data_IF_023914213477
#
_entry.id   IF_023914213477
#
_cell.length_a   1.000
_cell.length_b   1.000
_cell.length_c   1.000
_cell.angle_alpha   90.00
_cell.angle_beta   90.00
_cell.angle_gamma   90.00
#
_symmetry.space_group_name_H-M   'P 1'
#
loop_
_entity.id
_entity.type
_entity.pdbx_description
1 polymer ?
#
# COMPACT_ATOMS: atom_id res chain seq x y z
N UNK A 1 1.74 -8.31 1.32
CA UNK A 1 1.51 -6.44 1.55
C UNK A 1 2.18 -5.78 1.31
N UNK A 2 1.47 -4.53 1.56
CA UNK A 2 2.19 -2.83 1.32
C UNK A 2 1.46 -2.51 2.57
N UNK A 3 2.34 -1.28 3.13
CA UNK A 3 1.71 -0.68 4.07
C UNK A 3 2.20 0.64 3.80
N UNK A 4 1.63 2.02 4.75
CA UNK A 4 1.99 3.06 4.54
C UNK A 4 2.45 3.86 6.16
N UNK A 5 1.95 3.01 7.37
CA UNK A 5 1.67 3.11 8.43
C UNK A 5 1.47 4.40 9.02
N UNK A 6 0.42 5.20 7.94
CA UNK A 6 -0.10 6.67 8.43
C UNK A 6 -0.59 6.53 9.89
N UNK A 7 -0.56 7.56 10.52
CA UNK A 7 0.24 9.06 10.09
C UNK A 7 0.73 8.91 9.90
N UNK A 8 1.91 8.03 10.54
CA UNK A 8 3.65 8.04 11.08
C UNK A 8 4.48 7.54 9.27
N UNK A 9 6.16 7.84 9.15
CA UNK A 9 6.51 7.20 8.39
C UNK A 9 6.60 8.07 7.40
N UNK A 10 6.70 9.22 6.95
CA UNK A 10 6.76 10.02 5.59
C UNK A 10 7.67 9.19 4.64
N UNK A 11 7.37 8.90 3.26
CA UNK A 11 7.54 8.56 2.40
C UNK A 11 8.60 9.50 1.73
N UNK A 12 9.77 9.40 1.36
CA UNK A 12 11.25 10.23 0.85
C UNK A 12 10.86 11.70 0.35
N UNK A 13 9.34 11.71 -0.29
CA UNK A 13 8.90 12.66 -1.46
C UNK A 13 8.07 13.36 -0.58
N UNK A 14 7.60 13.09 1.20
CA UNK A 14 6.18 13.59 1.70
C UNK A 14 7.79 14.37 2.54
N UNK A 15 8.46 13.82 2.80
CA UNK A 15 9.78 14.54 3.70
C UNK A 15 9.28 15.09 5.37
N UNK A 16 9.07 15.94 5.90
CA UNK A 16 8.76 16.08 7.58
C UNK A 16 6.99 16.48 7.42
N UNK A 17 6.60 15.35 6.38
CA UNK A 17 5.17 15.85 6.19
C UNK A 17 4.22 14.83 7.63
N UNK A 18 3.07 14.61 6.64
CA UNK A 18 2.03 13.41 7.30
C UNK A 18 2.00 12.56 6.27
N UNK A 19 2.00 11.08 6.56
CA UNK A 19 1.85 10.28 5.69
C UNK A 19 0.42 10.00 5.54
N UNK A 20 -0.44 9.73 4.61
CA UNK A 20 -1.79 9.17 4.33
C UNK A 20 -2.01 7.59 3.60
N UNK A 21 -3.07 6.95 4.25
CA UNK A 21 -2.90 5.61 2.86
C UNK A 21 -2.96 5.66 1.57
N UNK A 22 -3.15 7.22 0.84
CA UNK A 22 -3.44 7.46 -0.12
C UNK A 22 -2.24 7.38 -1.35
N UNK A 23 -1.00 7.25 -0.51
CA UNK A 23 0.54 6.85 -0.66
C UNK A 23 0.88 5.60 -0.89
N UNK A 24 -0.12 4.90 -0.51
CA UNK A 24 0.40 3.18 -1.05
C UNK A 24 0.49 2.87 -1.81
N UNK A 25 -0.36 3.51 -2.71
CA UNK A 25 -0.42 3.53 -4.91
C UNK A 25 1.29 4.07 -5.49
N UNK A 26 1.96 5.27 -5.06
CA UNK A 26 2.90 5.49 -4.87
C UNK A 26 4.38 4.75 -4.42
N UNK A 27 3.90 3.79 -3.37
CA UNK A 27 4.91 3.21 -2.50
C UNK A 27 4.98 1.80 -3.40
N UNK A 28 3.65 1.20 -3.94
CA UNK A 28 3.90 0.57 -4.86
C UNK A 28 4.48 0.69 -6.31
N UNK A 29 4.38 1.36 -6.86
CA UNK A 29 5.16 2.14 -8.32
C UNK A 29 6.72 1.98 -7.45
N UNK A 30 7.19 2.40 -6.61
CA UNK A 30 8.56 2.57 -6.24
C UNK A 30 9.00 0.96 -5.90
N UNK A 31 8.08 0.47 -5.47
CA UNK A 31 8.32 -1.33 -5.33
C UNK A 31 8.60 -1.68 -6.76
N UNK A 32 7.91 -1.30 -7.84
CA UNK A 32 7.48 -2.06 -8.70
C UNK A 32 8.84 -1.67 -9.56
N UNK A 33 9.51 -0.56 -9.38
CA UNK A 33 11.00 0.18 -10.26
C UNK A 33 12.13 -1.09 -9.16
N UNK A 34 11.73 -0.67 -7.94
CA UNK A 34 13.04 -1.82 -7.72
C UNK A 34 13.09 -3.11 -8.15
N UNK A 35 11.66 -4.04 -8.16
CA UNK A 35 11.97 -5.10 -8.64
C UNK A 35 11.86 -5.31 -10.14
N UNK A 36 11.86 -4.32 -11.07
CA UNK A 36 11.45 -4.69 -12.35
C UNK A 36 9.99 -5.58 -12.84
N UNK A 37 9.28 -4.69 -12.25
CA UNK A 37 7.77 -5.78 -12.28
C UNK A 37 7.06 -4.46 -12.62
N UNK A 38 5.83 -4.73 -13.19
CA UNK A 38 5.31 -3.42 -13.14
C UNK A 38 3.89 -3.37 -11.83
N UNK A 39 3.86 -2.33 -11.94
CA UNK A 39 2.59 -1.92 -10.62
C UNK A 39 1.53 -2.68 -10.47
N UNK A 40 0.98 -3.14 -11.69
CA UNK A 40 -0.73 -3.80 -11.37
C UNK A 40 0.00 -4.70 -10.74
N UNK A 41 1.21 -5.74 -11.45
CA UNK A 41 1.34 -7.04 -10.71
C UNK A 41 1.68 -6.69 -9.14
N UNK A 42 2.79 -6.07 -9.23
CA UNK A 42 2.68 -5.70 -6.96
C UNK A 42 1.54 -5.27 -7.31
N UNK A 43 0.83 -4.95 -7.07
CA UNK A 43 -0.59 -4.45 -6.38
C UNK A 43 -1.51 -5.80 -6.46
N UNK A 44 -1.41 -6.53 -7.13
CA UNK A 44 -2.30 -8.09 -6.96
C UNK A 44 -1.76 -8.69 -6.42
N UNK A 45 -0.29 -9.21 -6.44
CA UNK A 45 0.31 -9.89 -5.70
C UNK A 45 0.29 -9.43 -3.94
N UNK A 46 0.53 -8.35 -4.00
CA UNK A 46 0.81 -7.50 -2.99
C UNK A 46 -1.00 -7.95 -2.06
N UNK A 47 -2.07 -7.47 -2.71
CA UNK A 47 -3.55 -7.53 -2.05
C UNK A 47 -3.63 -9.35 -1.60
N UNK A 48 -3.23 -9.80 -2.43
CA UNK A 48 -3.65 -11.38 -2.77
C UNK A 48 -3.19 -11.74 -1.48
N UNK A 49 -1.51 -11.33 -1.22
CA UNK A 49 -1.11 -11.86 -0.16
C UNK A 49 -1.39 -11.61 1.30
N UNK A 50 -2.53 -10.29 1.30
CA UNK A 50 -2.86 -9.37 2.27
C UNK A 50 -4.18 -10.60 2.26
N UNK A 51 -5.04 -11.12 1.32
CA UNK A 51 -6.27 -11.55 1.80
C UNK A 51 -5.78 -12.96 2.46
N UNK A 52 -5.00 -13.41 2.03
CA UNK A 52 -4.62 -14.79 2.44
C UNK A 52 -3.97 -14.88 3.82
N UNK A 53 -3.18 -13.85 4.74
CA UNK A 53 -2.92 -13.38 5.68
C UNK A 53 -3.76 -13.31 6.56
N UNK A 54 -5.01 -12.40 6.02
CA UNK A 54 -5.85 -11.61 7.39
C UNK A 54 -7.16 -12.06 6.75
N UNK A 55 -7.40 -12.41 5.80
CA UNK A 55 -8.97 -13.15 5.57
C UNK A 55 -9.44 -12.23 4.82
N UNK A 56 -8.93 -11.46 4.07
CA UNK A 56 -10.08 -10.03 3.92
C UNK A 56 -10.07 -9.97 2.20
N UNK A 57 -11.14 -10.33 1.84
CA UNK A 57 -11.57 -9.46 0.31
C UNK A 57 -11.96 -8.89 -0.09
N UNK A 58 -11.38 -7.99 -1.37
CA UNK A 58 -11.60 -6.99 -2.18
C UNK A 58 -12.87 -6.29 -1.73
N UNK A 59 -13.83 -7.31 -0.92
CA UNK A 59 -15.11 -6.75 -0.85
C UNK A 59 -15.78 -6.09 0.55
N UNK A 60 -14.15 -6.24 1.73
CA UNK A 60 -14.48 -6.13 2.95
C UNK A 60 -14.42 -4.66 2.72
N UNK A 61 -15.42 -3.82 2.69
CA UNK A 61 -15.15 -1.94 3.24
C UNK A 61 -15.38 -2.05 4.28
N UNK A 62 -14.53 -1.96 5.13
CA UNK A 62 -14.30 -1.56 6.13
C UNK A 62 -14.12 -0.08 6.12
N UNK A 63 -14.69 0.33 6.52
CA UNK A 63 -15.45 1.77 6.56
C UNK A 63 -14.72 1.93 7.35
N UNK A 64 -13.52 2.81 7.18
CA UNK A 64 -12.87 3.66 8.02
C UNK A 64 -14.06 4.71 8.55
N UNK A 65 -14.24 5.06 9.85
CA UNK A 65 -14.94 6.32 10.02
C UNK A 65 -13.46 7.24 10.10
N UNK A 66 -14.64 8.66 9.49
CA UNK A 66 -13.34 10.35 9.63
C UNK A 66 -13.51 10.38 10.31
#
# INVERSE_FOLDING_TARGET
>A
MLETDSPDIPPAWIGQGRNEPAELARIAGALAELRGDDTETIAARTSANAASVFGVSAGDSAGFPA
#
